data_IF_642314871042
#
_entry.id   IF_642314871042
#
_cell.length_a   1.000
_cell.length_b   1.000
_cell.length_c   1.000
_cell.angle_alpha   90.00
_cell.angle_beta   90.00
_cell.angle_gamma   90.00
#
_symmetry.space_group_name_H-M   'P 1'
#
loop_
_entity.id
_entity.type
_entity.pdbx_description
1 polymer ?
#
# COMPACT_ATOMS: atom_id res chain seq x y z
N UNK A 1 -4.60 -15.86 -16.61
CA UNK A 1 -4.33 -14.56 -17.34
C UNK A 1 -3.29 -13.52 -16.34
N UNK A 2 -2.17 -13.02 -17.08
CA UNK A 2 -1.16 -12.71 -16.57
C UNK A 2 -1.48 -11.31 -15.42
N UNK A 3 -2.85 -10.28 -15.70
CA UNK A 3 -3.19 -9.17 -14.71
C UNK A 3 -3.60 -10.25 -13.84
N UNK A 4 -4.41 -11.06 -13.74
CA UNK A 4 -4.96 -11.69 -12.47
C UNK A 4 -4.05 -12.48 -11.39
N UNK A 5 -2.86 -13.08 -11.61
CA UNK A 5 -1.87 -13.53 -11.32
C UNK A 5 -1.32 -11.96 -10.32
N UNK A 6 -1.01 -11.25 -10.96
CA UNK A 6 -0.99 -9.47 -10.36
C UNK A 6 -1.72 -8.97 -8.75
N UNK A 7 -2.92 -8.80 -9.44
CA UNK A 7 -4.27 -9.17 -8.28
C UNK A 7 -4.32 -9.61 -7.38
N UNK A 8 -4.24 -10.56 -7.79
CA UNK A 8 -3.97 -12.24 -6.60
C UNK A 8 -2.25 -11.81 -5.71
N UNK A 9 -2.39 -11.33 -6.22
CA UNK A 9 -0.17 -11.26 -5.44
C UNK A 9 -0.24 -10.16 -4.52
N UNK A 10 -1.56 -8.67 -5.50
CA UNK A 10 -2.00 -8.01 -3.90
C UNK A 10 -2.73 -8.26 -3.04
N UNK A 11 -4.08 -9.35 -3.60
CA UNK A 11 -4.54 -9.85 -2.31
C UNK A 11 -3.70 -10.19 -0.81
N UNK A 12 -2.98 -11.35 -1.13
CA UNK A 12 -2.07 -12.19 -0.42
C UNK A 12 -0.98 -11.81 0.23
N UNK A 13 -1.26 -9.87 0.02
CA UNK A 13 0.04 -9.69 0.68
C UNK A 13 0.22 -10.69 2.08
N UNK A 14 0.89 -10.13 2.51
CA UNK A 14 0.59 -10.52 4.33
C UNK A 14 0.71 -9.31 5.21
N UNK A 15 -0.47 -9.27 5.69
CA UNK A 15 -0.51 -8.34 6.91
C UNK A 15 0.67 -7.64 7.70
N UNK A 16 1.44 -6.69 7.77
CA UNK A 16 2.02 -6.57 8.84
C UNK A 16 1.30 -6.10 10.52
N UNK A 17 1.35 -6.86 11.02
CA UNK A 17 0.67 -6.77 12.30
C UNK A 17 1.61 -5.83 13.00
N UNK A 18 3.00 -6.04 13.46
CA UNK A 18 3.54 -4.67 14.14
C UNK A 18 4.41 -3.66 13.54
N UNK A 19 3.71 -2.38 13.93
CA UNK A 19 4.29 -0.90 13.66
C UNK A 19 5.92 -1.04 13.77
N UNK A 20 6.29 -1.50 14.78
CA UNK A 20 7.68 -1.42 14.67
C UNK A 20 8.69 -2.68 13.52
N UNK A 21 8.00 -3.29 12.83
CA UNK A 21 8.81 -4.12 11.70
C UNK A 21 8.75 -3.06 10.64
N UNK A 22 9.89 -2.27 10.32
CA UNK A 22 9.75 -1.09 9.22
C UNK A 22 10.08 -2.06 8.14
N UNK A 23 10.78 -3.15 8.23
CA UNK A 23 11.44 -3.36 6.92
C UNK A 23 10.30 -4.67 6.53
N UNK A 24 9.19 -5.20 6.98
CA UNK A 24 8.15 -5.64 6.82
C UNK A 24 7.32 -4.75 5.94
N UNK A 25 6.66 -3.54 6.56
CA UNK A 25 6.43 -2.40 6.31
C UNK A 25 6.86 -2.05 4.67
N UNK A 26 8.46 -1.85 4.48
CA UNK A 26 9.12 -1.42 3.43
C UNK A 26 8.90 -2.80 2.47
N UNK A 27 8.69 -3.56 2.74
CA UNK A 27 8.67 -4.67 1.73
C UNK A 27 7.28 -4.39 1.40
N UNK A 28 6.06 -4.30 1.79
CA UNK A 28 5.11 -4.24 1.88
C UNK A 28 4.81 -3.33 0.58
N UNK A 29 5.24 -1.84 0.77
CA UNK A 29 5.63 -1.25 0.17
C UNK A 29 5.85 -1.06 -1.17
N UNK A 30 7.24 -2.09 -1.03
CA UNK A 30 7.92 -1.71 -3.21
C UNK A 30 7.23 -3.20 -3.08
N UNK A 31 6.89 -3.95 -3.08
CA UNK A 31 5.66 -4.93 -3.35
C UNK A 31 4.45 -4.79 -4.35
N UNK A 32 4.06 -4.10 -3.41
CA UNK A 32 2.96 -3.14 -4.18
C UNK A 32 2.89 -2.45 -5.17
N UNK A 33 4.54 -1.49 -4.97
CA UNK A 33 4.64 -0.51 -6.23
C UNK A 33 5.23 -1.69 -7.31
N UNK A 34 6.08 -2.20 -7.36
CA UNK A 34 6.39 -2.94 -8.23
C UNK A 34 5.15 -4.08 -9.17
N UNK A 35 4.04 -4.53 -8.53
CA UNK A 35 2.78 -5.14 -9.43
C UNK A 35 2.15 -4.19 -10.19
N UNK A 36 1.88 -2.35 -9.39
CA UNK A 36 1.31 -1.58 -9.87
C UNK A 36 2.15 -1.17 -11.70
N UNK A 37 3.34 -1.07 -11.42
CA UNK A 37 4.12 -0.81 -12.41
C UNK A 37 4.03 -2.13 -13.62
N UNK A 38 3.91 -3.09 -13.15
CA UNK A 38 3.37 -3.90 -13.91
C UNK A 38 1.79 -4.27 -14.27
N UNK A 39 1.00 -3.97 -13.89
CA UNK A 39 -0.12 -3.68 -14.28
C UNK A 39 -0.21 -2.45 -15.31
N UNK A 40 -0.03 -1.71 -14.86
CA UNK A 40 0.25 -0.17 -16.04
C UNK A 40 1.20 -0.39 -16.74
N UNK A 41 2.28 -1.14 -17.09
CA UNK A 41 3.20 -2.33 -18.65
C UNK A 41 2.05 -3.07 -19.34
N UNK A 42 1.07 -3.73 -18.64
CA UNK A 42 0.17 -4.41 -19.33
C UNK A 42 -1.28 -3.97 -19.68
N UNK A 43 -1.02 -2.27 -19.48
CA UNK A 43 -2.63 -1.59 -19.82
C UNK A 43 -3.15 -1.35 -19.23
N UNK A 44 -3.58 -2.06 -18.26
CA UNK A 44 -4.52 -2.11 -17.07
C UNK A 44 -4.89 -0.09 -16.96
N UNK A 45 -5.52 0.16 -16.59
CA UNK A 45 -6.24 1.52 -16.43
C UNK A 45 -6.07 2.16 -14.96
N UNK A 46 -5.25 2.98 -14.81
CA UNK A 46 -4.99 3.22 -13.16
C UNK A 46 -6.24 3.10 -12.47
N UNK A 47 -7.01 3.94 -13.09
CA UNK A 47 -8.16 3.84 -12.16
C UNK A 47 -8.95 2.57 -11.45
N UNK A 48 -9.01 1.14 -12.62
CA UNK A 48 -9.21 0.41 -11.98
C UNK A 48 -8.62 -0.70 -10.80
N UNK A 49 -7.39 -0.02 -10.47
CA UNK A 49 -6.66 -0.84 -9.03
C UNK A 49 -6.53 0.79 -8.09
N UNK A 50 -6.21 1.93 -8.72
CA UNK A 50 -6.14 3.17 -7.59
C UNK A 50 -7.27 3.31 -6.87
N UNK A 51 -8.51 3.11 -7.31
CA UNK A 51 -9.35 2.73 -6.39
C UNK A 51 -9.90 1.62 -5.48
N UNK A 52 -8.72 0.63 -5.58
CA UNK A 52 -8.51 -0.37 -4.49
C UNK A 52 -7.31 -0.34 -3.99
N UNK A 53 -6.24 0.18 -4.10
CA UNK A 53 -5.19 0.53 -3.33
C UNK A 53 -5.49 0.80 -2.26
N UNK A 54 -6.33 1.41 -1.47
CA UNK A 54 -6.34 2.44 -0.21
C UNK A 54 -7.09 1.03 0.29
N UNK A 55 -7.98 0.74 0.13
CA UNK A 55 -8.91 -0.52 1.19
C UNK A 55 -7.52 -2.29 1.13
N UNK A 56 -7.52 -1.58 0.00
CA UNK A 56 -6.06 -3.17 0.63
C UNK A 56 -4.68 -2.92 1.58
N UNK A 57 -4.12 -1.51 0.88
CA UNK A 57 -3.31 -1.06 1.79
C UNK A 57 -3.89 -1.18 3.65
N UNK A 58 -4.59 -0.45 3.66
CA UNK A 58 -5.40 -0.47 5.24
C UNK A 58 -5.42 -1.36 5.57
N UNK A 59 -6.00 -2.47 5.06
CA UNK A 59 -6.46 -4.03 5.41
C UNK A 59 -5.05 -4.70 5.85
N UNK A 60 -3.98 -4.47 5.66
CA UNK A 60 -2.46 -5.17 5.87
C UNK A 60 -1.64 -4.23 6.62
N UNK A 61 -1.84 -3.01 7.03
CA UNK A 61 -1.62 -2.25 7.39
C UNK A 61 -1.91 -2.57 9.33
N UNK A 62 -0.59 -2.03 9.99
CA UNK A 62 -0.72 -2.19 11.59
C UNK A 62 -2.29 -0.86 11.65
N UNK A 63 -3.15 -1.04 12.87
CA UNK A 63 -4.12 -0.34 13.27
C UNK A 63 -3.46 1.24 13.11
N UNK A 64 -2.16 1.20 14.25
CA UNK A 64 -1.53 2.41 14.47
C UNK A 64 -1.25 3.30 13.43
N UNK A 65 -0.75 3.01 12.29
CA UNK A 65 -0.46 3.66 10.87
C UNK A 65 -1.73 3.69 9.80
N UNK A 66 -3.10 3.27 10.51
CA UNK A 66 -4.03 3.66 9.76
C UNK A 66 -4.81 4.41 10.51
N UNK A 67 -4.57 4.62 11.59
CA UNK A 67 -5.03 5.48 12.73
C UNK A 67 -4.05 7.11 12.14
N UNK A 68 -2.98 6.76 12.29
CA UNK A 68 -2.16 8.05 11.83
C UNK A 68 -2.43 8.68 10.39
N UNK A 69 -2.62 8.00 9.66
CA UNK A 69 -2.77 8.09 7.78
C UNK A 69 -4.36 8.71 8.11
N UNK A 70 -5.43 8.36 8.65
CA UNK A 70 -6.75 9.06 8.76
C UNK A 70 -6.92 10.22 9.55
N UNK A 71 -5.60 10.35 10.35
CA UNK A 71 -5.45 11.69 10.84
C UNK A 71 -4.35 12.59 10.46
N UNK A 72 -3.72 12.53 9.31
CA UNK A 72 -3.04 13.45 8.36
C UNK A 72 -3.71 13.47 7.02
N UNK A 73 -4.41 12.34 6.63
CA UNK A 73 -4.69 12.69 5.42
C UNK A 73 -6.47 12.64 5.67
N UNK A 74 -6.97 13.26 4.75
CA UNK A 74 -8.43 13.64 3.73
C UNK A 74 -8.21 12.25 3.25
N UNK A 75 -8.71 11.25 3.47
CA UNK A 75 -9.43 10.38 3.26
C UNK A 75 -9.32 9.73 1.57
N UNK A 76 -9.11 10.95 0.61
CA UNK A 76 -9.65 10.57 -0.57
C UNK A 76 -8.64 10.98 -1.66
N UNK A 77 -7.39 11.22 -1.49
CA UNK A 77 -6.67 11.33 -2.27
C UNK A 77 -5.01 11.18 -2.23
N UNK A 78 -4.76 10.42 -1.01
CA UNK A 78 -3.47 9.99 -0.86
C UNK A 78 -2.58 9.01 -1.37
N UNK A 79 -1.42 9.31 -1.79
CA UNK A 79 -0.78 8.54 -3.08
C UNK A 79 0.18 7.59 -2.22
N UNK A 80 0.75 6.50 -2.45
CA UNK A 80 1.69 5.70 -2.13
C UNK A 80 3.17 6.27 -1.47
N UNK A 81 3.09 7.04 -2.04
CA UNK A 81 4.74 8.05 -2.09
C UNK A 81 4.40 8.57 -0.43
N UNK A 82 2.74 9.08 0.12
CA UNK A 82 2.84 10.52 1.11
C UNK A 82 2.44 9.15 2.68
N UNK A 83 2.15 7.97 2.25
CA UNK A 83 2.10 6.51 3.33
C UNK A 83 3.84 6.69 3.78
N UNK A 84 4.45 6.23 2.83
CA UNK A 84 6.16 6.02 2.79
C UNK A 84 6.60 7.23 3.57
N UNK A 85 6.33 8.46 3.22
CA UNK A 85 6.61 9.42 3.89
C UNK A 85 6.18 9.04 5.89
N UNK A 86 4.89 9.14 5.52
CA UNK A 86 4.44 9.17 6.78
C UNK A 86 4.98 7.53 8.00
N UNK A 87 5.17 6.59 7.36
CA UNK A 87 6.01 5.78 7.57
C UNK A 87 7.10 6.10 8.01
N UNK A 88 8.06 6.74 7.25
CA UNK A 88 9.37 7.24 7.69
C UNK A 88 9.15 8.44 9.33
N UNK A 89 8.53 9.26 9.40
CA UNK A 89 8.46 10.17 10.18
C UNK A 89 7.97 9.55 11.60
N UNK A 90 6.64 8.36 11.46
CA UNK A 90 6.54 7.74 12.73
C UNK A 90 7.72 6.65 13.49
N UNK A 91 8.63 6.60 12.52
CA UNK A 91 9.63 6.06 13.03
C UNK A 91 11.26 6.14 13.28
N UNK A 92 11.24 7.55 12.79
CA UNK A 92 12.86 8.48 13.18
C UNK A 92 12.70 9.58 14.29
N UNK A 93 11.05 9.32 15.35
CA UNK A 93 11.10 10.11 15.90
C UNK A 93 11.17 9.91 17.70
#
# INVERSE_FOLDING_TARGET
>A
HIISKHMEVLLSIESVTWQGNTHSLWALYDKVETHLRALKALGVPAEAYISLLPSLILKKLPQELCLAISRKLKYVDWKLDEMRELGEELYTG
#
